data_IF_138123111859
#
_entry.id   IF_138123111859
#
_cell.length_a   1.000
_cell.length_b   1.000
_cell.length_c   1.000
_cell.angle_alpha   90.00
_cell.angle_beta   90.00
_cell.angle_gamma   90.00
#
_symmetry.space_group_name_H-M   'P 1'
#
loop_
_entity.id
_entity.type
_entity.pdbx_description
1 polymer ?
#
# COMPACT_ATOMS: atom_id res chain seq x y z
N UNK A 1 5.17 25.86 -17.46
CA UNK A 1 4.54 24.26 -17.69
C UNK A 1 3.20 24.12 -17.41
N UNK A 2 2.49 23.29 -18.36
CA UNK A 2 1.39 22.91 -18.99
C UNK A 2 0.93 22.11 -18.04
N UNK A 3 -0.38 22.57 -17.38
CA UNK A 3 -1.52 22.42 -15.96
C UNK A 3 -1.55 20.78 -16.13
N UNK A 4 -1.65 20.27 -16.79
CA UNK A 4 -1.81 18.70 -17.15
C UNK A 4 -0.97 18.24 -17.27
N UNK A 5 -0.12 19.12 -17.76
CA UNK A 5 1.29 18.28 -17.44
C UNK A 5 2.10 18.41 -15.95
N UNK A 6 1.76 19.15 -15.57
CA UNK A 6 2.30 19.32 -13.88
C UNK A 6 1.31 18.05 -12.82
N UNK A 7 0.11 17.92 -13.33
CA UNK A 7 -0.93 17.04 -12.97
C UNK A 7 -0.11 15.31 -13.37
N UNK A 8 0.12 15.25 -14.54
CA UNK A 8 0.68 14.40 -14.68
C UNK A 8 1.91 13.81 -14.01
N UNK A 9 3.25 14.41 -13.83
CA UNK A 9 4.07 14.76 -13.32
C UNK A 9 3.72 14.15 -11.70
N UNK A 10 3.25 14.81 -10.88
CA UNK A 10 2.93 15.40 -9.46
C UNK A 10 2.24 14.20 -9.73
N UNK A 11 1.08 13.52 -10.00
CA UNK A 11 0.25 12.23 -9.98
C UNK A 11 1.08 10.46 -10.37
N UNK A 12 1.96 10.71 -11.19
CA UNK A 12 2.57 9.60 -11.19
C UNK A 12 3.78 9.22 -10.27
N UNK A 13 4.44 10.73 -10.50
CA UNK A 13 5.43 10.71 -8.50
C UNK A 13 4.98 10.05 -7.78
N UNK A 14 3.66 10.59 -7.04
CA UNK A 14 3.51 10.28 -6.06
C UNK A 14 2.68 9.18 -5.69
N UNK A 15 1.95 8.52 -7.51
CA UNK A 15 1.41 7.13 -7.44
C UNK A 15 2.70 6.22 -7.00
N UNK A 16 4.33 6.28 -7.83
CA UNK A 16 5.18 5.92 -7.79
C UNK A 16 5.67 5.50 -6.42
N UNK A 17 6.05 6.80 -5.58
CA UNK A 17 6.52 7.03 -4.53
C UNK A 17 5.46 6.14 -3.37
N UNK A 18 3.99 6.34 -3.30
CA UNK A 18 3.34 6.38 -2.26
C UNK A 18 3.30 3.77 -2.94
N UNK A 19 3.60 3.52 -4.21
CA UNK A 19 3.63 1.97 -3.84
C UNK A 19 5.06 1.70 -3.49
N UNK A 20 6.30 2.51 -3.60
CA UNK A 20 6.99 1.93 -3.11
C UNK A 20 7.50 1.77 -1.73
N UNK A 21 6.78 2.96 -1.06
CA UNK A 21 6.90 2.29 0.43
C UNK A 21 5.63 1.76 1.00
N UNK A 22 4.59 1.38 0.14
CA UNK A 22 3.92 0.47 0.44
C UNK A 22 4.47 -1.33 0.19
N UNK A 23 4.72 -0.97 -1.08
CA UNK A 23 6.25 -2.25 -1.04
C UNK A 23 7.23 -2.68 -0.45
N UNK A 24 7.57 -1.77 -0.05
CA UNK A 24 8.75 -1.64 0.90
C UNK A 24 8.10 -2.07 2.78
N UNK A 25 7.18 -1.11 2.99
CA UNK A 25 6.61 -2.05 3.95
C UNK A 25 6.31 -3.57 4.08
N UNK A 26 5.38 -3.84 3.38
CA UNK A 26 5.00 -5.07 3.11
C UNK A 26 6.24 -6.79 3.08
N UNK A 27 7.01 -6.21 2.08
CA UNK A 27 7.96 -7.16 1.75
C UNK A 27 9.42 -7.14 1.62
N UNK A 28 9.96 -6.07 2.90
CA UNK A 28 11.22 -5.69 2.39
C UNK A 28 11.48 -5.58 3.89
N UNK A 29 13.09 -5.48 4.53
CA UNK A 29 13.35 -5.91 5.94
C UNK A 29 14.26 -4.89 5.99
N UNK A 30 13.99 -3.43 5.15
CA UNK A 30 14.79 -2.51 5.46
C UNK A 30 14.15 -1.43 6.61
N UNK A 31 15.42 -0.78 7.15
CA UNK A 31 14.87 0.32 8.18
C UNK A 31 14.16 1.01 7.97
N UNK A 32 13.36 1.39 7.01
CA UNK A 32 12.69 1.83 6.73
C UNK A 32 11.20 1.41 6.57
N UNK A 33 11.22 -0.17 5.98
CA UNK A 33 10.27 -0.85 6.50
C UNK A 33 9.63 -1.12 7.75
N UNK A 34 11.02 -1.22 8.47
CA UNK A 34 10.83 -1.40 10.20
C UNK A 34 9.80 -0.09 10.88
N UNK A 35 10.73 1.19 10.22
CA UNK A 35 9.98 2.79 10.45
C UNK A 35 8.48 2.58 10.36
N UNK A 36 8.37 2.20 9.15
CA UNK A 36 6.68 2.61 8.63
C UNK A 36 6.04 1.38 9.84
N UNK A 37 6.51 0.49 9.97
CA UNK A 37 5.24 -0.59 10.64
C UNK A 37 5.25 -0.20 11.94
N UNK A 38 6.24 0.26 12.72
CA UNK A 38 6.30 0.56 14.11
C UNK A 38 5.24 1.88 13.72
N UNK A 39 5.24 2.51 12.88
CA UNK A 39 4.10 3.99 13.32
C UNK A 39 2.96 3.53 12.90
N UNK A 40 2.66 1.77 11.96
CA UNK A 40 1.03 1.63 11.96
C UNK A 40 1.00 0.90 13.44
N UNK A 41 1.68 0.42 13.80
CA UNK A 41 1.87 -0.79 14.91
C UNK A 41 1.24 0.67 16.25
N UNK A 42 1.55 1.82 16.15
CA UNK A 42 1.79 2.60 17.31
C UNK A 42 0.37 2.96 17.40
N UNK A 43 -1.03 2.80 16.32
CA UNK A 43 -2.44 2.90 16.10
C UNK A 43 -2.70 4.38 15.27
N UNK A 44 -1.59 4.91 14.95
CA UNK A 44 -1.68 6.01 13.97
C UNK A 44 -2.28 5.64 12.47
N UNK A 45 -2.43 4.31 11.85
CA UNK A 45 -2.72 3.59 10.86
C UNK A 45 -3.35 2.29 11.70
N UNK A 46 -4.43 2.00 10.38
CA UNK A 46 -4.89 0.94 10.57
C UNK A 46 -4.32 -0.58 10.11
N UNK A 47 -4.60 -1.40 10.65
CA UNK A 47 -3.74 -2.89 9.67
C UNK A 47 -4.16 -2.75 8.27
N UNK A 48 -5.41 -2.64 8.10
CA UNK A 48 -6.38 -2.94 6.86
C UNK A 48 -5.95 -1.99 6.04
N UNK A 49 -6.27 -0.88 6.65
CA UNK A 49 -5.41 0.74 5.83
C UNK A 49 -3.98 0.37 5.14
N UNK A 50 -3.14 0.32 6.08
CA UNK A 50 -2.06 -0.45 5.31
C UNK A 50 -1.61 -1.26 4.32
N UNK A 51 -2.84 -2.17 4.53
CA UNK A 51 -2.21 -3.27 3.64
C UNK A 51 -3.38 -3.10 2.77
N UNK A 52 -4.41 -2.43 2.47
CA UNK A 52 -5.54 -2.23 1.42
C UNK A 52 -5.70 -0.90 1.13
N UNK A 53 -5.68 -0.08 2.08
CA UNK A 53 -6.11 1.77 1.30
C UNK A 53 -4.68 2.51 1.19
N UNK A 54 -3.71 2.33 1.78
CA UNK A 54 -2.62 2.37 1.23
C UNK A 54 -2.07 2.53 -0.52
N UNK A 55 -1.95 0.96 -1.20
CA UNK A 55 -2.02 0.82 -2.24
C UNK A 55 -2.94 1.83 -3.24
N UNK A 56 -4.26 1.53 -2.96
CA UNK A 56 -5.30 1.84 -3.52
C UNK A 56 -5.26 3.84 -3.30
N UNK A 57 -4.98 4.58 -2.39
CA UNK A 57 -4.65 5.54 -2.49
C UNK A 57 -3.40 5.90 -3.58
N UNK A 58 -2.40 5.07 -3.45
CA UNK A 58 -1.31 4.98 -4.63
C UNK A 58 -1.61 5.08 -5.92
N UNK A 59 -3.11 4.36 -6.16
CA UNK A 59 -3.25 3.92 -7.67
C UNK A 59 -4.34 5.45 -7.63
N UNK A 60 -4.87 5.97 -6.58
CA UNK A 60 -5.48 7.42 -7.04
C UNK A 60 -4.71 8.52 -7.38
N UNK A 61 -3.94 8.41 -6.76
CA UNK A 61 -2.49 9.48 -7.71
C UNK A 61 -1.92 8.90 -9.08
N UNK A 62 -2.20 8.06 -9.68
CA UNK A 62 -1.95 7.37 -10.52
C UNK A 62 -2.80 7.54 -11.53
N UNK A 63 -4.28 7.87 -11.26
CA UNK A 63 -5.67 8.12 -11.81
C UNK A 63 -5.70 9.62 -12.32
N UNK A 64 -4.74 10.60 -11.14
CA UNK A 64 -5.09 11.95 -11.29
C UNK A 64 -3.79 11.92 -12.27
N UNK A 65 -2.65 11.20 -12.44
CA UNK A 65 -1.49 11.48 -13.61
C UNK A 65 -1.96 11.08 -14.91
N UNK A 66 -2.73 10.04 -15.10
CA UNK A 66 -3.20 9.55 -16.06
C UNK A 66 -4.34 10.21 -16.70
N UNK A 67 -4.82 11.05 -16.07
CA UNK A 67 -6.12 11.82 -16.20
C UNK A 67 -5.08 13.82 -17.03
N UNK A 68 -4.29 13.60 -16.38
CA UNK A 68 -3.29 14.71 -16.66
C UNK A 68 -2.66 14.62 -18.36
N UNK A 69 -2.30 13.42 -18.56
CA UNK A 69 -1.86 12.59 -19.79
C UNK A 69 -2.88 12.62 -20.73
N UNK A 70 -3.89 12.65 -20.55
CA UNK A 70 -5.13 12.16 -21.73
C UNK A 70 -5.97 13.83 -21.97
N UNK A 71 -5.57 14.69 -20.78
CA UNK A 71 -6.37 16.14 -21.19
C UNK A 71 -5.48 16.68 -21.91
N UNK A 72 -4.03 16.87 -21.38
CA UNK A 72 -2.53 17.34 -22.24
C UNK A 72 -2.88 17.13 -24.12
N UNK A 73 -2.82 15.64 -24.43
CA UNK A 73 -2.77 15.13 -25.64
C UNK A 73 -4.19 15.26 -26.14
N UNK A 74 -5.40 15.77 -25.28
CA UNK A 74 -6.99 16.05 -25.97
C UNK A 74 -7.33 14.19 -26.08
N UNK A 75 -6.80 12.92 -25.66
CA UNK A 75 -7.38 11.88 -26.02
C UNK A 75 -8.94 11.75 -25.48
N UNK A 76 -9.62 10.76 -26.86
CA UNK A 76 -10.69 10.53 -26.61
C UNK A 76 -11.48 10.26 -25.46
N UNK A 77 -12.44 11.08 -25.52
CA UNK A 77 -13.60 10.69 -23.61
C UNK A 77 -13.59 9.58 -23.44
N UNK A 78 -13.53 8.53 -24.33
CA UNK A 78 -13.53 7.19 -23.76
C UNK A 78 -12.13 6.75 -22.54
N UNK A 79 -11.16 7.32 -22.78
CA UNK A 79 -10.23 7.22 -22.02
C UNK A 79 -10.57 7.93 -20.66
N UNK A 80 -11.27 9.29 -20.09
CA UNK A 80 -11.79 9.47 -19.18
C UNK A 80 -12.82 8.61 -18.28
N UNK A 81 -13.60 7.82 -19.16
CA UNK A 81 -14.63 6.66 -18.98
C UNK A 81 -13.73 6.02 -18.28
N UNK A 82 -12.37 5.22 -18.89
CA UNK A 82 -12.14 4.51 -18.72
C UNK A 82 -11.31 4.40 -16.85
N UNK A 83 -10.67 5.55 -16.64
CA UNK A 83 -10.21 6.18 -15.84
C UNK A 83 -11.44 6.30 -14.38
N UNK A 84 -12.43 6.85 -14.96
CA UNK A 84 -13.55 6.92 -14.20
C UNK A 84 -13.68 5.56 -12.76
N UNK A 85 -13.65 4.40 -14.49
CA UNK A 85 -14.41 3.04 -13.36
C UNK A 85 -13.49 3.33 -12.65
N UNK A 86 -11.86 2.88 -13.26
CA UNK A 86 -10.68 2.40 -12.48
C UNK A 86 -10.88 3.34 -11.17
N UNK A 87 -11.06 4.50 -11.01
CA UNK A 87 -10.91 5.39 -9.91
C UNK A 87 -12.42 5.32 -9.09
N UNK A 88 -13.66 4.78 -9.41
CA UNK A 88 -13.93 4.14 -8.74
C UNK A 88 -13.94 2.55 -7.98
N UNK A 89 -13.55 1.80 -8.94
CA UNK A 89 -12.77 0.74 -8.28
C UNK A 89 -11.58 0.58 -6.88
N UNK A 90 -10.81 1.97 -6.87
CA UNK A 90 -9.76 2.14 -6.31
C UNK A 90 -10.59 2.95 -4.85
N UNK A 91 -11.54 3.43 -5.09
CA UNK A 91 -12.15 4.20 -4.12
C UNK A 91 -13.03 2.85 -3.17
N UNK A 92 -13.84 2.13 -3.83
CA UNK A 92 -14.18 0.76 -3.19
C UNK A 92 -13.62 0.19 -2.66
N UNK A 93 -11.79 -0.48 -3.10
CA UNK A 93 -11.06 -0.50 -1.66
C UNK A 93 -10.31 -0.21 -1.07
N UNK A 94 -10.18 1.37 -1.51
CA UNK A 94 -10.29 2.28 -0.14
C UNK A 94 -11.22 2.33 1.32
N UNK A 95 -12.53 2.57 0.97
CA UNK A 95 -13.68 2.32 2.07
C UNK A 95 -13.44 0.63 3.00
N UNK A 96 -12.95 -0.03 2.10
CA UNK A 96 -12.84 -1.93 2.25
C UNK A 96 -11.58 -1.81 3.08
N UNK A 97 -10.29 -0.71 2.87
CA UNK A 97 -9.67 -1.06 3.56
C UNK A 97 -9.51 -0.19 4.93
N UNK A 98 -10.99 0.46 5.30
CA UNK A 98 -10.90 1.49 6.28
C UNK A 98 -11.58 0.38 7.20
N UNK A 99 -12.32 -0.43 6.84
CA UNK A 99 -13.57 -1.06 7.42
C UNK A 99 -12.87 -1.98 8.61
N UNK A 100 -13.11 -2.05 10.04
CA UNK A 100 -13.10 -2.79 10.80
C UNK A 100 -12.91 -4.65 10.80
N UNK A 101 -12.80 -4.78 9.92
CA UNK A 101 -13.24 -6.40 9.18
C UNK A 101 -11.89 -7.29 9.25
N UNK A 102 -11.69 -8.77 9.13
CA UNK A 102 -10.79 -9.32 9.24
C UNK A 102 -10.39 -9.93 7.89
N UNK A 103 -9.47 -9.49 7.09
CA UNK A 103 -8.48 -9.47 6.13
C UNK A 103 -8.24 -11.33 5.96
N UNK A 104 -8.29 -11.75 4.62
CA UNK A 104 -7.13 -12.64 5.00
C UNK A 104 -5.77 -12.60 5.13
N UNK A 105 -5.34 -13.75 6.53
CA UNK A 105 -4.07 -12.87 6.86
C UNK A 105 -2.39 -12.36 6.15
N UNK A 106 -2.53 -13.10 4.70
CA UNK A 106 -1.52 -12.53 4.35
C UNK A 106 -1.24 -11.13 2.92
N UNK A 107 -2.41 -10.73 3.58
CA UNK A 107 -2.66 -8.92 3.02
C UNK A 107 -2.02 -7.91 4.17
N UNK A 108 -1.51 -8.88 5.22
CA UNK A 108 -0.95 -7.68 5.86
C UNK A 108 0.68 -8.04 6.10
N UNK A 109 1.34 -7.21 6.63
CA UNK A 109 2.71 -7.17 6.81
C UNK A 109 3.36 -7.92 8.47
N UNK A 110 3.19 -8.55 8.97
CA UNK A 110 3.20 -8.59 9.99
C UNK A 110 3.20 -10.70 9.62
N UNK A 111 2.51 -10.78 8.67
CA UNK A 111 1.97 -12.34 8.12
C UNK A 111 3.42 -12.57 7.35
N UNK A 112 3.26 -10.90 6.36
CA UNK A 112 4.33 -11.32 5.14
C UNK A 112 5.62 -11.61 5.70
N UNK A 113 6.32 -10.67 6.76
CA UNK A 113 7.54 -10.69 7.65
C UNK A 113 7.89 -12.07 7.86
N UNK A 114 6.26 -12.91 8.80
CA UNK A 114 6.62 -13.81 9.88
C UNK A 114 6.98 -14.98 8.20
N UNK A 115 6.47 -14.80 7.67
CA UNK A 115 6.87 -16.10 6.18
C UNK A 115 7.95 -15.93 5.77
N UNK A 116 8.17 -14.53 5.50
CA UNK A 116 9.83 -14.43 5.10
C UNK A 116 11.12 -15.09 6.09
N UNK A 117 10.66 -15.30 7.47
CA UNK A 117 11.36 -15.41 8.44
C UNK A 117 11.49 -17.01 8.80
N UNK A 118 10.36 -17.56 8.09
CA UNK A 118 10.23 -19.56 8.68
C UNK A 118 9.52 -19.46 10.18
N UNK A 119 8.65 -17.87 10.55
CA UNK A 119 7.76 -17.71 11.67
C UNK A 119 6.92 -18.31 11.54
N UNK A 120 6.23 -19.04 10.49
CA UNK A 120 4.68 -19.87 10.73
C UNK A 120 4.77 -20.98 11.23
N UNK A 121 3.58 -21.42 12.31
CA UNK A 121 3.47 -22.75 12.46
C UNK A 121 2.96 -23.09 11.43
N UNK A 122 2.99 -25.04 11.68
CA UNK A 122 1.95 -25.81 10.62
C UNK A 122 0.71 -25.26 9.97
N UNK A 123 0.42 -24.54 10.63
CA UNK A 123 -1.24 -24.26 10.01
C UNK A 123 -1.11 -22.69 9.19
N UNK A 124 -0.24 -22.62 8.90
CA UNK A 124 0.40 -21.38 8.19
C UNK A 124 0.09 -19.86 9.26
N UNK A 125 -0.11 -19.95 10.37
CA UNK A 125 -0.59 -18.66 11.43
C UNK A 125 1.21 -18.48 11.91
N UNK A 126 0.79 -17.33 12.09
CA UNK A 126 2.15 -16.34 13.12
C UNK A 126 2.43 -17.81 14.35
N UNK A 127 3.30 -18.03 14.16
CA UNK A 127 3.69 -18.29 15.21
C UNK A 127 4.61 -17.52 16.33
N UNK A 128 3.55 -17.27 17.57
CA UNK A 128 4.00 -16.24 18.47
C UNK A 128 5.04 -16.43 19.27
N UNK A 129 5.39 -17.49 19.67
CA UNK A 129 6.55 -17.84 20.22
C UNK A 129 7.71 -17.58 19.21
N UNK A 130 8.02 -18.40 18.68
CA UNK A 130 8.93 -17.92 17.61
C UNK A 130 9.30 -16.33 17.04
N UNK A 131 7.97 -15.47 16.84
CA UNK A 131 7.83 -14.48 16.33
C UNK A 131 8.54 -13.86 17.37
N UNK A 132 7.79 -13.51 18.73
CA UNK A 132 8.79 -12.46 20.22
C UNK A 132 10.20 -12.99 20.24
N UNK A 133 10.37 -14.24 20.20
CA UNK A 133 11.80 -14.47 20.44
C UNK A 133 13.02 -14.11 19.14
N UNK A 134 12.09 -13.74 18.67
CA UNK A 134 12.88 -13.31 16.97
C UNK A 134 13.16 -11.82 16.95
N UNK A 135 12.20 -11.53 17.63
CA UNK A 135 11.61 -9.82 17.44
C UNK A 135 12.47 -9.26 18.92
N UNK A 136 12.65 -10.10 20.00
CA UNK A 136 13.21 -9.57 20.89
C UNK A 136 14.55 -9.58 20.81
N UNK A 137 15.68 -10.83 19.85
CA UNK A 137 16.47 -10.90 19.71
C UNK A 137 17.27 -9.80 17.92
N UNK A 138 16.36 -9.50 17.84
CA UNK A 138 16.66 -8.34 16.47
C UNK A 138 16.44 -7.21 17.42
N UNK A 139 17.10 -6.49 18.80
CA UNK A 139 16.76 -5.08 18.97
C UNK A 139 16.02 -4.31 17.74
N UNK A 140 15.45 -3.90 17.12
CA UNK A 140 14.82 -2.74 16.12
C UNK A 140 15.79 -1.68 16.27
N UNK A 141 17.51 -1.84 15.65
CA UNK A 141 18.41 -1.08 15.09
C UNK A 141 18.40 -0.49 13.56
#
# INVERSE_FOLDING_TARGET
>A
MNENLKLAIVGIGMGLFGIAVWYTEMFTDSKAANLWRRMNGQGKISRNYAAIGAPAISITFFIVGISGIVRYYHLPRIWLTGIAAVALFAAAFLLIGLLPIKFPRWVYSDWQYAKRHGLLDENGNIDREAYENHAGRKEFW
#
